data_IF_868363799894
#
_entry.id   IF_868363799894
#
_cell.length_a   1.000
_cell.length_b   1.000
_cell.length_c   1.000
_cell.angle_alpha   90.00
_cell.angle_beta   90.00
_cell.angle_gamma   90.00
#
_symmetry.space_group_name_H-M   'P 1'
#
loop_
_entity.id
_entity.type
_entity.pdbx_description
1 polymer ?
#
# COMPACT_ATOMS: atom_id res chain seq x y z
N UNK A 1 21.04 32.15 -17.24
CA UNK A 1 20.09 31.70 -16.12
C UNK A 1 19.54 30.15 -16.43
N UNK A 2 19.75 29.41 -15.92
CA UNK A 2 19.48 28.44 -15.63
C UNK A 2 18.77 27.83 -14.55
N UNK A 3 17.33 27.95 -14.94
CA UNK A 3 15.93 27.22 -14.08
C UNK A 3 16.35 26.14 -13.41
N UNK A 4 17.00 25.71 -12.11
CA UNK A 4 16.56 24.14 -11.36
C UNK A 4 15.21 23.89 -11.35
N UNK A 5 15.19 22.98 -12.22
CA UNK A 5 13.56 22.24 -11.94
C UNK A 5 13.60 21.74 -10.77
N UNK A 6 13.54 21.48 -9.63
CA UNK A 6 13.57 20.80 -7.89
C UNK A 6 12.19 20.00 -8.01
N UNK A 7 12.79 18.70 -7.87
CA UNK A 7 12.36 17.42 -8.36
C UNK A 7 10.90 17.55 -7.52
N UNK A 8 9.91 17.43 -7.69
CA UNK A 8 8.33 17.18 -6.94
C UNK A 8 8.75 17.18 -5.20
N UNK A 9 8.14 17.72 -4.84
CA UNK A 9 8.03 17.56 -3.47
C UNK A 9 7.10 16.80 -2.79
N UNK A 10 7.52 15.28 -1.82
CA UNK A 10 7.18 14.74 -1.71
C UNK A 10 5.85 15.48 -0.26
N UNK A 11 4.52 15.73 -0.45
CA UNK A 11 3.88 16.13 0.67
C UNK A 11 4.05 15.07 2.10
N UNK A 12 4.65 15.93 3.08
CA UNK A 12 4.70 15.28 4.32
C UNK A 12 2.94 14.69 4.77
N UNK A 13 2.74 13.57 4.73
CA UNK A 13 1.62 12.83 5.04
C UNK A 13 0.58 13.83 6.39
N UNK A 14 1.40 14.24 7.01
CA UNK A 14 0.96 14.99 8.38
C UNK A 14 -0.30 15.77 7.72
N UNK A 15 -0.71 16.08 6.28
CA UNK A 15 -1.87 17.42 5.55
C UNK A 15 -3.08 15.63 5.00
N UNK A 16 -2.71 14.23 5.55
CA UNK A 16 -4.02 14.00 4.95
C UNK A 16 -5.25 14.30 5.32
N UNK A 17 -6.03 14.57 4.57
CA UNK A 17 -7.33 15.33 5.20
C UNK A 17 -8.12 13.87 5.11
N UNK A 18 -8.79 13.17 5.99
CA UNK A 18 -9.77 12.11 5.94
C UNK A 18 -11.66 12.92 5.75
N UNK A 19 -11.92 11.84 4.65
CA UNK A 19 -13.19 12.39 4.43
C UNK A 19 -14.35 12.12 5.71
N UNK A 20 -15.16 12.84 6.22
CA UNK A 20 -15.87 12.61 7.13
C UNK A 20 -16.37 10.64 7.37
N UNK A 21 -16.67 10.30 5.96
CA UNK A 21 -17.51 9.35 5.78
C UNK A 21 -16.40 7.93 6.09
N UNK A 22 -15.16 7.96 6.15
CA UNK A 22 -14.03 7.03 6.10
C UNK A 22 -13.80 7.32 7.68
N UNK A 23 -13.88 7.97 8.77
CA UNK A 23 -13.64 8.33 10.00
C UNK A 23 -14.93 8.35 11.03
N UNK A 24 -15.84 8.61 10.79
CA UNK A 24 -16.89 9.01 11.58
C UNK A 24 -18.80 8.35 11.01
N UNK A 25 -19.37 7.59 11.58
CA UNK A 25 -20.84 7.07 11.10
C UNK A 25 -21.77 7.92 11.24
N UNK A 26 -22.72 8.11 11.07
CA UNK A 26 -24.12 9.13 11.75
C UNK A 26 -24.85 8.44 13.18
N UNK A 27 -23.94 7.17 13.47
CA UNK A 27 -24.78 6.78 14.57
C UNK A 27 -24.56 5.10 14.30
N UNK A 28 -24.80 4.82 15.86
CA UNK A 28 -25.00 3.26 15.91
C UNK A 28 -24.04 2.95 16.82
N UNK A 29 -24.16 1.87 17.43
CA UNK A 29 -22.95 1.14 18.71
C UNK A 29 -21.72 0.58 18.14
N UNK A 30 -20.90 0.33 18.92
CA UNK A 30 -19.57 0.00 17.89
C UNK A 30 -19.93 -1.42 17.35
N UNK A 31 -20.60 -2.55 18.00
CA UNK A 31 -20.83 -4.10 18.11
C UNK A 31 -21.85 -3.56 16.24
N UNK A 32 -23.03 -3.23 16.34
CA UNK A 32 -23.65 -2.95 14.84
C UNK A 32 -22.49 -2.51 13.75
N UNK A 33 -21.73 -1.50 13.93
CA UNK A 33 -20.66 -1.46 12.88
C UNK A 33 -19.73 -1.70 12.78
N UNK A 34 -19.22 -2.54 13.76
CA UNK A 34 -17.55 -3.45 13.63
C UNK A 34 -18.25 -5.31 13.66
N UNK A 35 -19.17 -5.25 14.03
CA UNK A 35 -19.37 -6.80 13.95
C UNK A 35 -20.62 -7.29 15.37
N UNK A 36 -21.58 -7.65 14.57
CA UNK A 36 -22.70 -7.86 15.57
C UNK A 36 -22.48 -9.12 15.94
N UNK A 37 -22.39 -10.21 16.86
CA UNK A 37 -22.62 -11.50 17.82
C UNK A 37 -23.24 -12.74 16.17
N UNK A 38 -23.61 -12.38 15.35
CA UNK A 38 -24.14 -13.19 14.24
C UNK A 38 -23.39 -13.30 13.65
N UNK A 39 -23.63 -14.02 12.37
CA UNK A 39 -22.65 -14.03 10.67
C UNK A 39 -22.88 -12.90 9.97
N UNK A 40 -23.63 -12.12 9.74
CA UNK A 40 -24.11 -11.10 8.52
C UNK A 40 -23.21 -10.02 8.85
N UNK A 41 -22.39 -10.05 9.84
CA UNK A 41 -20.92 -9.17 9.70
C UNK A 41 -21.67 -7.29 9.87
N UNK A 42 -20.41 -6.50 9.98
CA UNK A 42 -20.60 -5.48 10.65
C UNK A 42 -21.17 -4.52 9.57
N UNK A 43 -22.07 -3.25 9.74
CA UNK A 43 -23.24 -2.15 9.38
C UNK A 43 -21.79 -2.15 7.96
N UNK A 44 -20.64 -1.16 8.84
CA UNK A 44 -19.64 -0.55 7.95
C UNK A 44 -18.25 -0.76 8.13
N UNK A 45 -17.72 -2.21 8.63
CA UNK A 45 -16.87 -2.86 8.84
C UNK A 45 -15.62 -3.34 7.39
N UNK A 46 -16.66 -2.09 6.46
CA UNK A 46 -16.08 -2.34 5.13
C UNK A 46 -16.05 -0.88 4.01
N UNK A 47 -16.39 0.10 4.63
CA UNK A 47 -16.54 1.40 4.49
C UNK A 47 -15.24 2.09 4.12
N UNK A 48 -14.47 2.23 5.36
CA UNK A 48 -13.03 2.52 4.85
C UNK A 48 -12.05 1.49 5.75
N UNK A 49 -10.91 2.16 5.69
CA UNK A 49 -10.21 1.14 6.34
C UNK A 49 -9.49 1.56 7.60
N UNK A 50 -9.78 2.72 7.29
CA UNK A 50 -9.37 3.71 8.89
C UNK A 50 -10.98 3.31 10.04
N UNK A 51 -12.15 3.18 9.51
CA UNK A 51 -13.25 2.59 10.23
C UNK A 51 -12.68 1.17 10.78
N UNK A 52 -12.21 0.22 9.67
CA UNK A 52 -11.66 -1.01 10.44
C UNK A 52 -10.52 -0.79 11.86
N UNK A 53 -9.58 -0.16 10.99
CA UNK A 53 -8.75 -0.14 12.22
C UNK A 53 -9.20 0.61 13.52
N UNK A 54 -9.92 1.58 13.67
CA UNK A 54 -10.94 1.91 14.52
C UNK A 54 -11.68 1.15 15.22
N UNK A 55 -12.16 0.23 15.04
CA UNK A 55 -13.26 -0.79 15.35
C UNK A 55 -11.68 -1.81 16.12
N UNK A 56 -11.19 -2.22 15.62
CA UNK A 56 -9.83 -2.94 16.83
C UNK A 56 -8.95 -2.41 17.53
N UNK A 57 -8.47 -0.88 17.34
CA UNK A 57 -7.73 -0.31 18.20
C UNK A 57 -8.16 1.03 18.99
N UNK A 58 -9.95 1.13 18.76
CA UNK A 58 -10.27 2.75 19.29
C UNK A 58 -10.70 2.34 20.96
N UNK A 59 -10.24 3.00 21.76
CA UNK A 59 -9.93 2.77 22.67
C UNK A 59 -11.57 2.22 23.49
N UNK A 60 -11.14 1.45 24.49
CA UNK A 60 -12.68 0.76 24.74
C UNK A 60 -13.14 1.50 26.42
N UNK A 61 -13.98 1.69 26.94
CA UNK A 61 -14.07 2.07 28.35
C UNK A 61 -13.71 1.49 29.63
N UNK A 62 -13.24 0.18 29.42
CA UNK A 62 -12.72 -1.19 30.37
C UNK A 62 -11.54 -1.27 29.77
N UNK A 63 -10.39 -0.16 29.28
CA UNK A 63 -9.11 -0.01 29.11
C UNK A 63 -9.03 0.96 29.75
N UNK A 64 -7.58 0.86 30.79
CA UNK A 64 -7.00 1.79 31.35
C UNK A 64 -6.16 2.69 30.07
N UNK A 65 -6.19 2.54 29.22
CA UNK A 65 -5.55 2.72 27.96
C UNK A 65 -5.82 2.52 26.45
N UNK A 66 -5.94 3.56 25.74
CA UNK A 66 -6.50 3.03 24.55
C UNK A 66 -5.45 2.45 23.68
N UNK A 67 -5.81 1.61 22.32
CA UNK A 67 -5.19 1.41 21.46
C UNK A 67 -3.93 0.44 21.36
N UNK A 68 -4.22 -0.42 22.85
CA UNK A 68 -3.11 -1.19 23.20
C UNK A 68 -3.54 -2.78 22.25
N UNK A 69 -4.48 -3.17 21.76
CA UNK A 69 -4.96 -4.16 20.94
C UNK A 69 -4.12 -4.07 19.61
N UNK A 70 -3.77 -2.74 19.19
CA UNK A 70 -2.78 -2.50 17.95
C UNK A 70 -1.23 -2.38 18.25
N UNK A 71 -0.74 -1.87 19.43
CA UNK A 71 0.39 -1.80 20.06
C UNK A 71 0.75 -1.60 21.38
N UNK A 72 1.39 -2.55 22.01
CA UNK A 72 1.84 -2.72 23.65
C UNK A 72 1.80 -1.26 24.30
N UNK A 73 3.38 -0.32 23.88
CA UNK A 73 3.83 0.85 23.96
C UNK A 73 2.82 2.44 23.82
N UNK A 74 1.85 1.96 23.51
CA UNK A 74 1.15 3.55 23.44
C UNK A 74 0.95 4.28 24.47
N UNK A 75 1.97 5.84 23.93
CA UNK A 75 2.37 6.55 25.24
C UNK A 75 0.56 7.40 24.61
N UNK A 76 -0.82 7.68 25.74
CA UNK A 76 -1.86 7.89 25.33
C UNK A 76 -1.83 9.80 24.87
N UNK A 77 -1.66 9.96 23.84
CA UNK A 77 -1.88 11.35 23.89
C UNK A 77 -3.35 11.64 24.36
N UNK A 78 -3.90 13.08 24.23
CA UNK A 78 -5.36 13.42 24.92
C UNK A 78 -6.71 12.65 24.15
N UNK A 79 -6.18 12.06 23.31
CA UNK A 79 -7.38 11.45 22.20
C UNK A 79 -7.48 9.95 22.81
N UNK A 80 -6.44 9.20 23.56
CA UNK A 80 -6.91 8.27 23.58
C UNK A 80 -7.01 7.77 24.70
N UNK A 81 -8.13 8.70 25.60
CA UNK A 81 -8.29 8.58 26.50
C UNK A 81 -9.94 8.77 26.98
N UNK A 82 -10.86 8.20 25.67
CA UNK A 82 -12.20 8.31 25.77
C UNK A 82 -12.47 7.25 24.85
N UNK A 83 -14.05 6.77 25.45
CA UNK A 83 -14.29 5.33 24.57
C UNK A 83 -14.82 5.76 23.05
N UNK A 84 -14.34 5.18 22.39
CA UNK A 84 -14.47 5.06 20.39
C UNK A 84 -15.94 5.01 20.51
N UNK A 85 -16.58 5.76 20.83
CA UNK A 85 -18.37 5.84 19.73
C UNK A 85 -18.10 5.94 18.26
N UNK A 86 -18.70 5.02 17.11
CA UNK A 86 -18.54 5.42 15.76
C UNK A 86 -19.43 6.87 14.97
N UNK A 87 -19.88 7.42 16.22
CA UNK A 87 -20.22 8.70 15.72
C UNK A 87 -19.07 9.74 15.98
N UNK A 88 -18.58 9.52 17.06
CA UNK A 88 -17.24 10.35 17.00
C UNK A 88 -16.13 10.64 15.54
N UNK A 89 -15.46 11.92 15.60
CA UNK A 89 -14.66 12.09 14.45
C UNK A 89 -13.04 11.35 15.11
N UNK A 90 -13.02 10.07 14.46
CA UNK A 90 -11.63 9.54 14.77
C UNK A 90 -10.32 9.48 13.41
N UNK A 91 -10.46 10.71 12.95
CA UNK A 91 -9.07 11.36 12.20
C UNK A 91 -7.97 11.55 13.24
N UNK A 92 -8.11 11.56 14.41
CA UNK A 92 -6.87 12.00 15.44
C UNK A 92 -5.75 10.53 15.40
N UNK A 93 -7.41 9.88 15.87
CA UNK A 93 -6.62 8.46 15.95
C UNK A 93 -5.75 7.45 15.08
N UNK A 94 -6.33 7.60 13.74
CA UNK A 94 -6.12 7.46 12.50
C UNK A 94 -4.83 7.88 12.36
N UNK A 95 -4.57 9.43 12.55
CA UNK A 95 -3.63 10.20 12.08
C UNK A 95 -2.24 9.58 13.52
N UNK A 96 -2.36 9.22 14.56
CA UNK A 96 -1.88 8.60 15.89
C UNK A 96 -1.32 7.41 15.16
N UNK A 97 -2.13 6.18 14.82
CA UNK A 97 -1.64 4.75 14.40
C UNK A 97 -0.84 4.90 13.09
N UNK A 98 -0.57 5.86 12.26
CA UNK A 98 0.03 5.94 10.98
C UNK A 98 1.34 6.71 11.36
N UNK A 99 0.98 7.36 12.43
CA UNK A 99 2.68 7.98 12.87
C UNK A 99 3.28 6.83 12.87
N UNK A 100 2.74 6.09 13.96
CA UNK A 100 3.74 4.51 14.84
C UNK A 100 4.22 4.02 13.28
N UNK A 101 3.33 3.43 12.33
CA UNK A 101 4.21 2.65 11.42
C UNK A 101 4.62 2.99 10.38
N UNK A 102 5.29 4.48 10.31
CA UNK A 102 5.60 5.27 9.06
C UNK A 102 7.04 5.00 9.49
N UNK A 103 7.70 4.43 10.60
CA UNK A 103 9.43 4.04 10.82
C UNK A 103 9.78 3.20 9.99
N UNK A 104 9.29 2.70 8.73
CA UNK A 104 9.72 2.01 7.55
C UNK A 104 10.19 3.04 5.85
N UNK A 105 11.38 3.66 6.06
CA UNK A 105 11.49 3.75 4.63
C UNK A 105 11.83 2.82 3.73
N UNK A 106 11.19 2.74 2.89
CA UNK A 106 11.51 1.45 1.94
C UNK A 106 11.19 1.58 0.39
N UNK A 107 12.13 1.11 -0.40
CA UNK A 107 12.26 1.40 -1.87
C UNK A 107 11.34 0.20 -2.20
N UNK A 108 10.65 -0.64 -1.75
CA UNK A 108 9.92 -1.41 -2.68
C UNK A 108 8.26 -1.86 -2.14
N UNK A 109 7.58 -0.20 -2.73
CA UNK A 109 6.19 -0.46 -2.45
C UNK A 109 5.13 -1.94 -2.92
N UNK A 110 5.83 -2.02 -4.13
CA UNK A 110 5.33 -3.13 -4.71
C UNK A 110 5.07 -4.39 -4.12
N UNK A 111 6.29 -5.00 -4.02
CA UNK A 111 6.18 -6.25 -2.99
C UNK A 111 5.83 -6.25 -1.44
N UNK A 112 5.99 -5.08 -0.90
CA UNK A 112 4.97 -4.87 0.14
C UNK A 112 3.66 -5.03 -0.13
N UNK A 113 2.95 -3.98 -0.96
CA UNK A 113 1.84 -4.17 -0.98
C UNK A 113 0.92 -5.20 -1.20
N UNK A 114 1.82 -6.33 -2.49
CA UNK A 114 1.68 -7.52 -2.64
C UNK A 114 1.17 -8.41 -1.53
N UNK A 115 2.52 -8.07 -0.20
CA UNK A 115 2.36 -9.17 0.64
C UNK A 115 1.26 -8.68 1.53
N UNK A 116 1.01 -7.55 1.71
CA UNK A 116 -0.08 -7.07 2.69
C UNK A 116 -1.43 -7.27 2.08
N UNK A 117 -1.74 -7.45 1.15
CA UNK A 117 -2.92 -8.00 0.23
C UNK A 117 -2.95 -9.48 0.80
N UNK A 118 -1.76 -9.68 0.64
CA UNK A 118 -2.12 -11.87 1.02
C UNK A 118 -2.24 -11.97 2.83
N UNK A 119 -1.76 -10.97 3.47
CA UNK A 119 -1.49 -11.27 4.75
C UNK A 119 -2.74 -10.59 4.85
N UNK A 120 -3.44 -9.84 4.77
CA UNK A 120 -4.91 -9.55 4.93
C UNK A 120 -5.97 -11.01 4.60
N UNK A 121 -5.74 -11.11 3.61
CA UNK A 121 -6.94 -12.09 2.96
C UNK A 121 -6.48 -13.54 3.70
N UNK A 122 -5.27 -13.35 4.04
CA UNK A 122 -5.11 -14.99 5.20
C UNK A 122 -5.78 -14.53 6.83
N UNK A 123 -5.20 -13.82 7.38
CA UNK A 123 -5.67 -12.90 8.60
C UNK A 123 -7.18 -13.13 8.64
N UNK A 124 -8.36 -12.60 7.37
CA UNK A 124 -10.09 -12.84 7.46
C UNK A 124 -10.28 -14.29 7.38
N UNK A 125 -9.46 -14.95 7.13
CA UNK A 125 -9.86 -16.74 6.44
C UNK A 125 -9.73 -17.38 8.30
N UNK A 126 -9.01 -17.39 8.98
CA UNK A 126 -8.95 -17.72 10.29
C UNK A 126 -10.02 -18.15 10.80
N UNK A 127 -10.67 -19.03 10.94
CA UNK A 127 -11.07 -19.16 11.58
C UNK A 127 -11.82 -19.51 13.06
N UNK A 128 -12.57 -18.96 13.62
CA UNK A 128 -12.36 -18.48 15.19
C UNK A 128 -13.94 -18.17 15.50
N UNK A 129 -13.76 -18.65 17.32
CA UNK A 129 -15.25 -19.06 18.01
C UNK A 129 -15.16 -20.75 17.92
N UNK A 130 -16.46 -20.97 18.47
CA UNK A 130 -16.68 -22.40 19.03
C UNK A 130 -16.76 -23.22 17.27
N UNK A 131 -16.11 -23.75 17.06
CA UNK A 131 -16.12 -24.90 15.55
C UNK A 131 -15.76 -24.16 14.85
N UNK A 132 -14.87 -22.71 14.63
CA UNK A 132 -14.76 -22.30 13.74
C UNK A 132 -15.65 -21.41 13.11
N UNK A 133 -16.82 -21.32 13.63
CA UNK A 133 -18.09 -20.74 13.15
C UNK A 133 -17.80 -19.53 12.47
N UNK A 134 -17.06 -18.56 13.11
CA UNK A 134 -16.71 -16.93 12.65
C UNK A 134 -15.44 -16.88 12.12
N UNK A 135 -15.70 -16.96 10.32
CA UNK A 135 -14.38 -16.58 9.85
C UNK A 135 -15.06 -15.18 8.99
N UNK A 136 -14.03 -14.58 7.96
CA UNK A 136 -14.33 -13.13 7.97
C UNK A 136 -13.95 -11.91 9.10
N UNK A 137 -13.13 -11.77 9.76
CA UNK A 137 -12.58 -11.58 10.76
C UNK A 137 -11.25 -10.51 10.80
N UNK A 138 -11.28 -9.59 10.70
CA UNK A 138 -9.59 -9.04 11.37
C UNK A 138 -9.90 -8.72 12.88
N UNK A 139 -8.52 -8.98 13.60
CA UNK A 139 -8.49 -8.37 15.45
C UNK A 139 -8.58 -10.29 15.81
N UNK A 140 -9.28 -9.61 17.16
CA UNK A 140 -9.05 -10.48 17.81
C UNK A 140 -10.43 -10.95 18.91
N UNK A 141 -10.73 -12.17 19.07
CA UNK A 141 -12.37 -12.42 19.61
C UNK A 141 -10.92 -13.71 20.62
N UNK A 142 -11.83 -13.87 21.70
CA UNK A 142 -11.77 -14.71 22.88
C UNK A 142 -12.22 -16.25 22.86
N UNK A 143 -11.75 -17.06 23.31
CA UNK A 143 -12.37 -18.86 23.38
C UNK A 143 -13.81 -18.80 22.39
N UNK A 144 -14.78 -18.83 22.79
CA UNK A 144 -16.07 -19.21 22.12
C UNK A 144 -16.22 -18.31 20.73
N UNK A 145 -16.09 -16.97 20.66
CA UNK A 145 -16.47 -16.55 19.58
C UNK A 145 -17.92 -16.35 19.61
N UNK A 146 -18.49 -16.30 20.90
CA UNK A 146 -20.11 -15.88 20.71
C UNK A 146 -20.67 -14.64 20.43
N UNK A 147 -19.87 -13.49 20.67
CA UNK A 147 -20.10 -12.62 20.67
C UNK A 147 -19.04 -11.66 19.88
N UNK A 148 -19.27 -10.27 20.11
CA UNK A 148 -19.40 -9.01 19.03
C UNK A 148 -18.07 -8.36 19.19
N UNK A 149 -18.03 -7.51 18.26
CA UNK A 149 -16.81 -6.73 18.06
C UNK A 149 -17.10 -5.02 18.69
N UNK A 150 -16.62 -5.31 20.18
CA UNK A 150 -17.15 -4.13 21.10
C UNK A 150 -15.69 -3.47 21.10
N UNK A 151 -14.11 -3.93 20.90
CA UNK A 151 -12.75 -2.92 20.94
C UNK A 151 -12.58 -3.28 22.17
N UNK A 152 -13.15 -4.39 23.06
CA UNK A 152 -12.59 -4.57 24.51
C UNK A 152 -12.76 -6.40 24.36
N UNK A 153 -11.29 -6.87 24.42
CA UNK A 153 -11.25 -8.43 24.95
C UNK A 153 -11.55 -8.67 26.52
N UNK A 154 -12.79 -9.64 26.19
CA UNK A 154 -13.31 -10.29 27.21
C UNK A 154 -13.23 -11.42 27.15
N UNK A 155 -14.17 -12.51 27.91
CA UNK A 155 -14.01 -14.21 27.64
C UNK A 155 -15.10 -14.36 26.39
N UNK A 156 -16.20 -13.37 25.48
CA UNK A 156 -16.82 -13.35 24.50
C UNK A 156 -16.78 -12.65 23.31
N UNK A 157 -15.89 -11.27 23.69
CA UNK A 157 -16.14 -9.68 22.97
C UNK A 157 -14.28 -9.90 22.35
N UNK A 158 -14.29 -8.79 21.37
CA UNK A 158 -12.62 -8.58 20.97
C UNK A 158 -12.97 -6.93 20.35
N UNK A 159 -11.48 -6.79 20.18
CA UNK A 159 -10.96 -5.91 19.69
C UNK A 159 -10.98 -6.23 18.07
N UNK A 160 -11.98 -6.40 17.41
CA UNK A 160 -11.81 -6.61 15.58
C UNK A 160 -12.55 -6.42 14.73
N UNK A 161 -12.92 -6.38 13.62
CA UNK A 161 -14.14 -6.06 12.74
C UNK A 161 -14.76 -7.22 12.21
N UNK A 162 -16.16 -7.41 11.74
CA UNK A 162 -16.41 -8.44 10.61
C UNK A 162 -16.77 -7.94 9.58
N UNK A 163 -16.41 -8.89 8.39
CA UNK A 163 -17.07 -8.78 6.88
C UNK A 163 -18.32 -9.39 6.45
N UNK A 164 -19.02 -8.62 6.34
CA UNK A 164 -20.37 -9.49 5.41
C UNK A 164 -19.77 -10.61 4.33
N UNK A 165 -20.53 -11.76 4.14
CA UNK A 165 -20.14 -12.54 3.25
C UNK A 165 -20.05 -12.75 1.92
N UNK A 166 -21.30 -11.41 1.45
CA UNK A 166 -21.55 -11.03 0.01
C UNK A 166 -20.19 -10.16 -0.11
N UNK A 167 -18.67 -10.15 0.73
CA UNK A 167 -18.12 -9.24 0.18
C UNK A 167 -16.53 -10.63 -0.05
N UNK A 168 -16.88 -11.99 0.13
CA UNK A 168 -15.69 -12.72 -0.05
C UNK A 168 -16.33 -13.50 -0.30
N UNK A 169 -17.67 -13.73 -1.43
CA UNK A 169 -18.51 -14.75 -2.07
C UNK A 169 -17.96 -14.18 -3.47
N UNK A 170 -17.09 -15.29 -4.23
CA UNK A 170 -16.82 -14.64 -5.46
C UNK A 170 -15.03 -15.39 -6.02
N UNK A 171 -14.91 -14.87 -6.92
CA UNK A 171 -13.07 -14.84 -7.76
C UNK A 171 -12.53 -13.73 -6.68
N UNK A 172 -12.56 -12.72 -6.58
CA UNK A 172 -11.83 -11.41 -5.88
C UNK A 172 -13.25 -10.99 -4.62
N UNK A 173 -12.27 -10.15 -4.24
CA UNK A 173 -12.57 -9.79 -2.78
C UNK A 173 -13.30 -8.15 -3.22
N UNK A 174 -14.62 -7.84 -2.37
CA UNK A 174 -15.61 -6.89 -3.09
C UNK A 174 -15.49 -5.84 -1.94
N UNK A 175 -14.82 -6.05 -0.48
CA UNK A 175 -14.56 -5.48 0.43
C UNK A 175 -14.22 -3.73 -0.24
N UNK A 176 -15.21 -2.65 0.07
CA UNK A 176 -14.71 -1.12 -0.52
C UNK A 176 -13.48 -0.73 -0.77
N UNK A 177 -12.73 -0.90 0.62
CA UNK A 177 -11.52 -0.33 0.46
C UNK A 177 -10.35 -1.06 0.01
N UNK A 178 -10.69 -2.13 0.10
CA UNK A 178 -9.72 -3.05 -0.17
C UNK A 178 -9.48 -2.82 -2.02
N UNK A 179 -10.58 -3.14 -2.89
CA UNK A 179 -11.06 -3.15 -3.69
C UNK A 179 -10.27 -1.80 -4.54
N UNK A 180 -10.52 -0.58 -3.86
CA UNK A 180 -10.24 0.82 -4.31
C UNK A 180 -8.50 0.87 -3.61
N UNK A 181 -8.14 -0.12 -3.08
CA UNK A 181 -6.24 -0.07 -2.59
C UNK A 181 -5.93 -1.13 -3.46
N UNK A 182 -6.38 -1.91 -4.37
CA UNK A 182 -5.80 -2.94 -5.13
C UNK A 182 -6.13 -2.20 -6.27
N UNK A 183 -6.82 -1.33 -6.66
CA UNK A 183 -7.07 -0.49 -7.98
C UNK A 183 -5.70 0.70 -8.14
N UNK A 184 -5.64 1.19 -6.60
CA UNK A 184 -4.61 2.18 -6.36
C UNK A 184 -3.30 1.57 -6.99
N UNK A 185 -2.93 0.00 -6.40
CA UNK A 185 -1.81 -0.48 -6.42
C UNK A 185 -1.69 0.00 -7.55
N UNK A 186 -2.23 -1.02 -8.69
CA UNK A 186 -2.04 -1.03 -9.88
C UNK A 186 -1.94 0.24 -11.04
N UNK A 187 -2.49 1.09 -10.56
CA UNK A 187 -1.95 2.42 -10.92
C UNK A 187 -1.07 2.62 -10.57
N UNK A 188 -0.48 2.70 -9.31
CA UNK A 188 1.05 3.04 -9.21
C UNK A 188 2.06 2.58 -9.97
N UNK A 189 1.86 1.05 -10.42
CA UNK A 189 2.74 0.40 -10.79
C UNK A 189 2.61 0.71 -12.62
N UNK A 190 1.77 1.14 -12.93
CA UNK A 190 1.56 1.19 -14.18
C UNK A 190 2.60 2.60 -14.64
N UNK A 191 1.98 3.98 -13.67
CA UNK A 191 2.63 4.80 -13.74
C UNK A 191 4.02 5.29 -13.64
N UNK A 192 4.99 4.31 -12.81
CA UNK A 192 6.15 3.42 -12.20
C UNK A 192 6.98 2.91 -13.37
N UNK A 193 5.93 1.99 -14.50
CA UNK A 193 6.38 1.91 -15.66
C UNK A 193 7.31 2.92 -16.45
N UNK A 194 5.81 3.79 -16.27
CA UNK A 194 5.94 4.84 -17.75
C UNK A 194 7.11 5.90 -17.35
N UNK A 195 7.67 6.13 -16.20
CA UNK A 195 8.73 6.92 -15.40
C UNK A 195 9.66 6.21 -15.97
N UNK A 196 9.82 4.94 -15.98
CA UNK A 196 10.78 4.20 -16.33
C UNK A 196 11.22 3.86 -17.78
N UNK A 197 10.07 4.33 -18.61
CA UNK A 197 10.30 4.27 -20.52
C UNK A 197 10.75 5.37 -20.38
N UNK A 198 10.07 6.82 -19.88
CA UNK A 198 10.17 8.13 -19.75
C UNK A 198 11.64 8.60 -19.89
N UNK A 199 12.24 7.91 -18.85
CA UNK A 199 13.89 8.17 -18.68
C UNK A 199 14.71 7.13 -19.49
N UNK A 200 14.37 6.05 -20.10
CA UNK A 200 14.95 5.66 -21.00
C UNK A 200 14.87 6.02 -22.25
N UNK A 201 13.72 6.74 -22.69
CA UNK A 201 13.73 7.83 -23.90
C UNK A 201 14.63 9.38 -23.48
N UNK A 202 14.43 9.86 -22.47
CA UNK A 202 15.35 10.70 -22.57
C UNK A 202 16.86 10.37 -22.33
N UNK A 203 17.01 9.19 -22.01
CA UNK A 203 18.39 8.75 -22.45
C UNK A 203 19.11 8.25 -23.38
N UNK A 204 18.37 8.39 -24.17
CA UNK A 204 18.47 7.86 -25.79
C UNK A 204 18.81 9.34 -26.25
N UNK A 205 17.71 10.07 -26.27
CA UNK A 205 17.76 11.40 -27.13
C UNK A 205 18.90 11.68 -26.27
N UNK A 206 19.50 12.13 -25.19
CA UNK A 206 20.78 12.53 -24.87
C UNK A 206 21.86 11.79 -25.82
N UNK A 207 21.73 10.85 -25.64
CA UNK A 207 22.74 10.02 -26.45
C UNK A 207 22.72 10.33 -27.79
N UNK A 208 21.83 10.41 -28.79
CA UNK A 208 21.72 11.25 -30.10
C UNK A 208 22.16 12.32 -30.24
N UNK A 209 22.15 13.42 -29.27
CA UNK A 209 22.52 14.96 -29.24
C UNK A 209 23.72 14.62 -29.13
N UNK A 210 24.71 13.76 -28.70
CA UNK A 210 25.98 14.29 -28.15
C UNK A 210 26.34 13.71 -29.33
N UNK A 211 26.29 12.54 -29.96
CA UNK A 211 26.42 11.63 -31.38
C UNK A 211 26.47 12.53 -32.33
N UNK A 212 25.20 13.12 -32.38
CA UNK A 212 24.89 14.42 -33.37
C UNK A 212 25.74 15.74 -33.39
N UNK A 213 26.40 15.98 -32.36
CA UNK A 213 27.19 16.94 -32.34
C UNK A 213 28.54 16.51 -32.47
N UNK A 214 29.09 15.57 -32.08
CA UNK A 214 30.08 15.19 -32.46
C UNK A 214 30.65 14.50 -34.22
N UNK A 215 29.64 14.34 -35.18
CA UNK A 215 29.52 14.19 -36.43
C UNK A 215 29.76 15.98 -37.11
N UNK A 216 28.71 16.63 -36.67
CA UNK A 216 29.22 17.96 -36.83
C UNK A 216 30.28 18.36 -36.19
N UNK A 217 31.31 18.20 -35.95
CA UNK A 217 32.95 18.82 -35.25
C UNK A 217 33.30 17.91 -36.42
N UNK A 218 33.11 16.87 -36.59
CA UNK A 218 34.42 15.84 -37.41
C UNK A 218 33.81 16.44 -39.22
N UNK A 219 32.71 17.05 -39.24
CA UNK A 219 32.48 17.81 -40.83
C UNK A 219 32.92 18.86 -41.00
N UNK A 220 33.16 19.93 -39.72
CA UNK A 220 33.55 21.05 -39.48
C UNK A 220 34.98 21.01 -39.42
N UNK A 221 36.14 19.92 -39.15
CA UNK A 221 37.18 20.13 -39.22
C UNK A 221 37.84 19.13 -40.89
N UNK A 222 38.56 20.13 -41.47
CA UNK A 222 39.39 19.77 -42.34
C UNK A 222 40.16 18.63 -41.66
N UNK A 223 39.56 17.75 -42.91
CA UNK A 223 41.14 16.48 -42.60
C UNK A 223 42.03 16.82 -42.63
N UNK A 224 42.88 16.40 -41.36
CA UNK A 224 44.32 16.56 -40.76
C UNK A 224 44.63 15.45 -39.56
N UNK A 225 44.45 14.40 -39.71
CA UNK A 225 45.48 13.87 -38.91
C UNK A 225 44.88 12.55 -38.36
N UNK A 226 45.60 11.71 -39.35
CA UNK A 226 45.85 10.05 -39.07
C UNK A 226 46.07 9.91 -37.58
N UNK A 227 45.11 8.81 -36.70
CA UNK A 227 44.66 8.58 -35.13
C UNK A 227 43.73 7.49 -35.48
N UNK A 228 44.00 6.09 -35.33
CA UNK A 228 43.28 4.88 -34.40
C UNK A 228 42.06 5.43 -34.40
N UNK A 229 41.72 4.77 -35.84
CA UNK A 229 39.94 4.61 -36.09
C UNK A 229 40.27 3.14 -36.23
N UNK A 230 40.95 1.77 -36.26
CA UNK A 230 40.96 0.65 -35.74
C UNK A 230 40.55 0.02 -34.51
N UNK A 231 41.00 0.46 -33.65
CA UNK A 231 40.84 0.03 -32.13
C UNK A 231 39.53 -0.23 -31.95
N UNK A 232 38.55 0.94 -32.54
CA UNK A 232 37.15 1.18 -32.23
C UNK A 232 36.02 0.30 -33.03
N UNK A 233 36.64 0.46 -34.30
CA UNK A 233 36.50 -0.74 -35.25
C UNK A 233 36.07 -1.65 -35.45
N UNK A 234 37.03 -2.14 -34.69
CA UNK A 234 37.12 -3.60 -34.27
C UNK A 234 36.05 -3.89 -33.11
N UNK A 235 36.14 -3.26 -32.12
CA UNK A 235 34.92 -3.26 -31.11
C UNK A 235 33.36 -3.55 -31.37
N UNK A 236 33.27 -2.63 -32.18
CA UNK A 236 32.35 -2.34 -32.62
C UNK A 236 31.99 -3.83 -33.13
N UNK A 237 32.71 -4.51 -34.34
CA UNK A 237 32.26 -5.01 -35.14
C UNK A 237 32.48 -6.55 -34.27
N UNK A 238 32.87 -6.88 -32.75
CA UNK A 238 32.90 -7.75 -32.27
C UNK A 238 31.92 -7.90 -31.46
N UNK A 239 30.59 -6.81 -30.89
CA UNK A 239 29.35 -6.45 -30.07
C UNK A 239 28.75 -7.10 -31.02
N UNK A 240 28.85 -6.77 -32.39
CA UNK A 240 27.63 -6.67 -33.82
C UNK A 240 27.65 -8.28 -34.16
N UNK A 241 29.13 -8.94 -33.65
CA UNK A 241 29.07 -10.42 -34.04
C UNK A 241 28.23 -11.47 -32.89
N UNK A 242 28.57 -10.79 -31.68
CA UNK A 242 28.11 -11.40 -30.47
C UNK A 242 26.41 -11.29 -30.34
N UNK A 243 26.00 -10.13 -30.72
CA UNK A 243 24.86 -9.92 -30.58
C UNK A 243 23.95 -10.79 -32.20
N UNK A 244 24.39 -10.96 -33.43
CA UNK A 244 23.86 -11.91 -33.74
C UNK A 244 23.92 -13.65 -33.74
N UNK A 245 24.90 -14.03 -32.72
CA UNK A 245 25.13 -15.69 -32.04
C UNK A 245 23.97 -15.58 -31.39
N UNK A 246 23.93 -14.32 -30.01
CA UNK A 246 22.35 -14.72 -29.47
C UNK A 246 21.19 -14.81 -30.03
N UNK A 247 20.71 -14.09 -30.82
CA UNK A 247 19.74 -14.04 -32.09
C UNK A 247 19.72 -15.16 -32.62
N UNK A 248 20.59 -15.75 -33.14
CA UNK A 248 20.61 -17.22 -33.79
C UNK A 248 19.94 -18.01 -32.82
N UNK A 249 20.79 -18.57 -31.54
CA UNK A 249 20.61 -18.68 -30.21
C UNK A 249 18.96 -19.26 -29.99
N UNK A 250 18.64 -17.85 -29.71
CA UNK A 250 17.38 -17.93 -29.76
C UNK A 250 15.99 -18.59 -30.63
N UNK A 251 16.13 -18.18 -31.88
CA UNK A 251 15.95 -18.82 -32.96
C UNK A 251 15.43 -20.21 -33.18
N UNK A 252 17.04 -21.16 -32.69
CA UNK A 252 17.28 -22.32 -32.14
C UNK A 252 16.66 -23.36 -31.65
N UNK A 253 15.21 -23.01 -30.67
CA UNK A 253 14.25 -23.60 -30.03
C UNK A 253 12.54 -23.81 -30.90
#
# INVERSE_FOLDING_TARGET
MRTKSTPSSRRPFTDLKWDAKEVKKAGGTRQAVCGPSDVAGGANATNSLAMDLHCICGKHSSEASGHKACREDWSCTAVATTDWNPASDASIIITDLQSATYKQQQKDIQSRAKSSDKHFLIRISVARGTNGAKRRMLGTLDTTGADQCTGYQDSTNGPCVQYKAAHLTGADVSIPWFAALKTAHEKWEAATTAIGDIRRLEAQLKALNVTANSLQLETKTPHKKDVTVQAEAETLTSKQKQCQAIEKAVLCK
#
